data_IF_524995545133
#
_entry.id   IF_524995545133
#
_cell.length_a   1.000
_cell.length_b   1.000
_cell.length_c   1.000
_cell.angle_alpha   90.00
_cell.angle_beta   90.00
_cell.angle_gamma   90.00
#
_symmetry.space_group_name_H-M   'P 1'
#
loop_
_entity.id
_entity.type
_entity.pdbx_description
1 polymer ?
#
# COMPACT_ATOMS: atom_id res chain seq x y z
N UNK A 1 7.57 -14.76 10.36
CA UNK A 1 9.13 -14.30 11.27
C UNK A 1 9.16 -13.24 11.20
N UNK A 2 8.95 -12.67 9.30
CA UNK A 2 9.42 -11.85 8.87
C UNK A 2 7.86 -10.43 9.56
N UNK A 3 6.60 -10.70 9.42
CA UNK A 3 5.76 -10.16 9.77
C UNK A 3 5.86 -9.87 11.51
N UNK A 4 6.73 -10.74 11.97
CA UNK A 4 7.06 -10.18 13.33
C UNK A 4 8.10 -9.37 13.29
N UNK A 5 9.15 -9.33 12.88
CA UNK A 5 10.18 -8.52 12.58
C UNK A 5 10.02 -7.08 12.34
N UNK A 6 9.60 -6.90 11.62
CA UNK A 6 8.41 -5.64 10.94
C UNK A 6 7.77 -5.03 11.67
N UNK A 7 6.75 -6.03 12.33
CA UNK A 7 5.89 -5.48 13.32
C UNK A 7 6.18 -4.71 14.36
N UNK A 8 7.84 -5.12 14.68
CA UNK A 8 8.62 -4.19 15.54
C UNK A 8 9.78 -3.11 15.23
N UNK A 9 9.21 -2.66 14.56
CA UNK A 9 10.15 -2.18 13.19
C UNK A 9 11.96 -2.42 13.23
N UNK A 10 11.60 -3.81 13.31
CA UNK A 10 13.26 -4.55 12.99
C UNK A 10 13.30 -4.55 11.61
N UNK A 11 13.86 -3.50 11.35
CA UNK A 11 14.53 -3.88 9.40
C UNK A 11 15.56 -4.37 9.04
N UNK A 12 16.54 -4.51 9.90
CA UNK A 12 17.72 -5.33 9.89
C UNK A 12 17.05 -6.75 9.83
N UNK A 13 16.34 -7.18 10.83
CA UNK A 13 16.62 -8.55 11.38
C UNK A 13 14.72 -9.08 10.24
N UNK A 14 14.01 -8.14 9.94
CA UNK A 14 12.96 -8.81 8.99
C UNK A 14 13.72 -8.80 7.72
N UNK A 15 14.82 -7.94 6.82
CA UNK A 15 14.99 -8.34 5.37
C UNK A 15 16.10 -9.75 6.08
N UNK A 16 16.88 -9.85 6.82
CA UNK A 16 17.73 -10.79 7.12
C UNK A 16 16.77 -12.20 7.14
N UNK A 17 15.49 -12.16 8.10
CA UNK A 17 14.89 -13.56 8.00
C UNK A 17 14.39 -13.66 5.96
N UNK A 18 14.25 -12.58 5.77
CA UNK A 18 13.66 -12.68 4.66
C UNK A 18 14.66 -13.57 3.01
N UNK A 19 16.10 -12.64 3.46
CA UNK A 19 17.24 -13.05 2.65
C UNK A 19 17.32 -14.79 3.30
N UNK A 20 17.20 -15.05 4.34
CA UNK A 20 17.08 -16.88 4.82
C UNK A 20 15.79 -17.60 4.06
N UNK A 21 15.08 -17.31 4.04
CA UNK A 21 14.29 -17.42 3.31
C UNK A 21 14.11 -18.10 2.06
N UNK A 22 14.18 -16.92 1.06
CA UNK A 22 15.12 -17.18 0.11
C UNK A 22 16.08 -17.99 -0.38
N UNK A 23 16.96 -17.80 0.46
CA UNK A 23 18.31 -19.01 0.36
C UNK A 23 18.10 -20.28 0.28
N UNK A 24 16.74 -20.57 1.22
CA UNK A 24 16.61 -21.97 1.82
C UNK A 24 15.56 -22.63 0.97
N UNK A 25 15.03 -21.80 -0.67
CA UNK A 25 14.05 -22.11 -1.49
C UNK A 25 13.04 -22.29 -0.74
N UNK A 26 12.44 -21.14 0.14
CA UNK A 26 11.04 -20.87 0.89
C UNK A 26 10.38 -20.06 0.00
N UNK A 27 9.62 -19.81 -0.63
CA UNK A 27 8.54 -18.61 -0.90
C UNK A 27 8.37 -17.88 0.28
N UNK A 28 8.52 -16.40 0.48
CA UNK A 28 7.91 -15.66 1.44
C UNK A 28 6.39 -15.52 0.64
N UNK A 29 5.79 -15.64 1.81
CA UNK A 29 3.98 -15.31 1.96
C UNK A 29 3.73 -13.77 1.22
N UNK A 30 2.54 -14.05 0.99
CA UNK A 30 2.22 -12.30 0.86
C UNK A 30 1.66 -11.34 2.14
N UNK A 31 1.83 -11.95 3.04
CA UNK A 31 2.06 -11.47 4.48
C UNK A 31 3.48 -11.47 4.40
N UNK A 32 4.84 -11.62 4.21
CA UNK A 32 5.58 -11.38 4.48
C UNK A 32 5.88 -9.72 3.47
N UNK A 33 5.48 -9.95 2.38
CA UNK A 33 5.57 -8.77 1.48
C UNK A 33 5.17 -7.47 1.70
N UNK A 34 3.99 -7.73 2.63
CA UNK A 34 2.87 -6.84 3.07
C UNK A 34 3.44 -6.29 4.49
N UNK A 35 4.37 -6.75 5.15
CA UNK A 35 5.27 -6.60 6.27
C UNK A 35 6.56 -5.61 5.77
N UNK A 36 6.97 -5.82 5.11
CA UNK A 36 8.26 -5.40 4.78
C UNK A 36 7.85 -3.86 3.95
N UNK A 37 7.03 -3.82 2.81
CA UNK A 37 6.30 -2.67 2.62
C UNK A 37 5.79 -1.75 3.38
N UNK A 38 5.01 -2.27 4.35
CA UNK A 38 4.54 -1.61 5.89
C UNK A 38 6.11 -0.72 6.44
N UNK A 39 7.40 -1.59 6.95
CA UNK A 39 8.15 -1.34 7.06
C UNK A 39 8.92 -0.13 6.22
N UNK A 40 9.11 -0.20 4.85
CA UNK A 40 9.28 1.01 4.07
C UNK A 40 8.43 2.10 4.37
N UNK A 41 7.19 2.03 4.41
CA UNK A 41 6.63 2.83 4.61
C UNK A 41 6.76 3.67 5.95
N UNK A 42 6.84 3.23 7.14
CA UNK A 42 6.85 3.76 7.92
C UNK A 42 8.57 4.59 8.83
N UNK A 43 9.54 3.84 7.50
CA UNK A 43 10.31 4.31 7.57
C UNK A 43 11.17 5.15 6.47
N UNK A 44 10.50 5.84 5.32
CA UNK A 44 10.49 6.37 4.70
C UNK A 44 11.81 6.19 3.85
N UNK A 45 11.70 4.49 3.36
CA UNK A 45 12.22 3.77 2.59
C UNK A 45 12.21 3.55 1.38
N UNK A 46 12.03 4.61 0.27
CA UNK A 46 11.32 4.64 -0.76
C UNK A 46 12.59 3.50 -1.88
N UNK A 47 13.18 3.55 -1.68
CA UNK A 47 14.24 2.23 -2.28
C UNK A 47 14.26 1.12 -1.82
N UNK A 48 14.07 0.69 -0.89
CA UNK A 48 13.67 -0.35 -0.40
C UNK A 48 12.37 -1.05 -0.90
N UNK A 49 11.27 -0.18 -0.33
CA UNK A 49 9.91 -0.47 -1.18
C UNK A 49 9.58 -0.77 -2.43
N UNK A 50 10.52 0.00 -3.19
CA UNK A 50 10.73 -0.31 -4.73
C UNK A 50 11.49 -1.88 -4.92
N UNK A 51 12.51 -1.94 -4.50
CA UNK A 51 13.07 -3.81 -4.49
C UNK A 51 12.12 -4.64 -3.97
N UNK A 52 10.76 -4.16 -3.04
CA UNK A 52 10.23 -5.31 -2.62
C UNK A 52 9.04 -5.04 -3.99
N UNK A 53 9.03 -4.59 -4.20
CA UNK A 53 7.84 -4.14 -5.35
C UNK A 53 8.66 -5.02 -6.57
N UNK A 54 9.98 -5.00 -7.26
CA UNK A 54 9.61 -5.66 -8.28
C UNK A 54 9.86 -7.26 -7.84
N UNK A 55 10.24 -7.70 -6.41
CA UNK A 55 10.27 -8.83 -6.19
C UNK A 55 8.61 -9.46 -6.02
N UNK A 56 8.02 -8.77 -5.61
CA UNK A 56 6.78 -8.85 -5.59
C UNK A 56 6.57 -9.19 -7.38
N UNK A 57 6.61 -8.32 -8.41
CA UNK A 57 6.24 -8.74 -9.87
C UNK A 57 7.39 -10.04 -10.46
N UNK A 58 8.35 -9.90 -9.93
CA UNK A 58 8.91 -10.94 -10.12
C UNK A 58 8.78 -12.72 -10.01
N UNK A 59 8.27 -12.74 -8.53
CA UNK A 59 7.66 -13.95 -8.11
C UNK A 59 5.75 -13.81 -9.05
N UNK A 60 5.48 -13.23 -9.13
CA UNK A 60 3.80 -13.04 -10.06
C UNK A 60 2.58 -13.41 -9.14
N UNK A 61 3.06 -12.39 -7.94
CA UNK A 61 1.71 -12.06 -6.45
C UNK A 61 1.36 -11.14 -6.57
N UNK A 62 1.58 -10.25 -7.33
CA UNK A 62 1.26 -8.49 -7.58
C UNK A 62 -0.04 -8.73 -8.34
N UNK A 63 -0.55 -10.11 -9.25
CA UNK A 63 -1.71 -9.93 -9.79
C UNK A 63 -3.00 -10.55 -8.59
N UNK A 64 -3.68 -10.07 -8.56
CA UNK A 64 -4.59 -10.47 -7.99
C UNK A 64 -5.29 -10.48 -6.56
N UNK A 65 -3.62 -10.21 -5.59
CA UNK A 65 -3.84 -10.04 -4.48
C UNK A 65 -3.95 -8.80 -4.19
N UNK A 66 -5.27 -8.34 -3.60
CA UNK A 66 -5.64 -7.07 -3.08
C UNK A 66 -4.75 -6.39 -1.86
N UNK A 67 -4.66 -7.39 -0.84
CA UNK A 67 -3.54 -7.25 0.46
C UNK A 67 -2.58 -7.04 -0.08
N UNK A 68 -1.32 -6.97 -1.02
CA UNK A 68 -0.34 -6.56 -1.79
C UNK A 68 -0.41 -5.03 -2.42
N UNK A 69 -1.51 -5.28 -3.78
CA UNK A 69 -1.96 -3.93 -4.03
C UNK A 69 -2.04 -2.63 -3.58
N UNK A 70 -2.85 -3.01 -2.68
CA UNK A 70 -3.01 -2.27 -1.23
C UNK A 70 -2.31 -1.64 -0.59
N UNK A 71 -0.92 -2.32 0.12
CA UNK A 71 0.04 -2.10 0.55
C UNK A 71 1.38 -1.47 -0.40
N UNK A 72 0.91 -1.41 -1.52
CA UNK A 72 1.96 -1.09 -2.67
C UNK A 72 1.94 0.70 -2.57
N UNK A 73 0.06 1.02 -2.97
CA UNK A 73 -0.29 2.04 -3.04
C UNK A 73 -0.03 2.47 -1.73
N UNK A 74 -0.64 1.98 -0.41
CA UNK A 74 -0.07 2.52 0.47
C UNK A 74 1.42 3.11 0.82
N UNK A 75 2.44 2.19 0.34
CA UNK A 75 3.58 2.44 0.66
C UNK A 75 4.62 3.67 -0.50
N UNK A 76 4.17 3.63 -1.12
CA UNK A 76 4.27 4.68 -2.05
C UNK A 76 3.86 5.82 -2.30
N UNK A 77 2.38 6.23 -1.53
CA UNK A 77 1.97 6.85 -1.52
C UNK A 77 2.50 7.67 -0.16
N UNK A 78 2.83 6.92 1.01
CA UNK A 78 3.83 7.19 2.02
C UNK A 78 4.75 7.94 2.01
N UNK A 79 5.55 6.94 0.69
CA UNK A 79 6.77 7.81 0.55
C UNK A 79 6.94 8.82 -0.46
N UNK A 80 5.98 10.12 -0.39
CA UNK A 80 5.60 11.13 -1.47
C UNK A 80 6.04 10.49 -3.19
N UNK A 81 5.53 9.25 -3.56
CA UNK A 81 5.96 8.62 -5.15
C UNK A 81 4.54 8.73 -5.33
N UNK A 82 3.91 9.69 -5.36
CA UNK A 82 1.96 9.49 -5.70
C UNK A 82 1.81 8.76 -7.25
N UNK A 83 2.81 9.12 -8.03
CA UNK A 83 2.75 8.68 -9.36
C UNK A 83 2.49 7.10 -9.69
N UNK A 84 3.72 6.85 -8.94
CA UNK A 84 4.05 5.30 -8.51
C UNK A 84 2.69 4.67 -8.08
N UNK A 85 2.21 5.39 -7.08
CA UNK A 85 1.20 4.33 -6.36
C UNK A 85 -0.35 4.75 -6.90
N UNK A 86 -0.98 5.90 -7.69
CA UNK A 86 -1.59 5.83 -8.99
C UNK A 86 -1.02 4.76 -10.06
N UNK A 87 -0.13 4.49 -10.37
CA UNK A 87 0.15 3.72 -11.52
C UNK A 87 -0.10 2.24 -10.93
N UNK A 88 -0.08 1.56 -9.39
CA UNK A 88 -0.67 0.70 -9.16
C UNK A 88 -2.09 0.45 -8.89
N UNK A 89 -2.51 1.42 -8.47
CA UNK A 89 -4.24 1.59 -8.09
C UNK A 89 -4.44 1.53 -9.68
N UNK A 90 -4.21 1.82 -10.64
CA UNK A 90 -4.37 1.64 -12.31
C UNK A 90 -4.54 0.86 -12.59
N UNK A 91 -3.26 -0.04 -12.47
CA UNK A 91 -3.04 -1.78 -13.00
C UNK A 91 -4.36 -2.77 -11.69
N UNK A 92 -4.59 -2.42 -11.03
CA UNK A 92 -5.53 -3.57 -9.99
C UNK A 92 -6.82 -3.96 -10.84
N UNK A 93 -6.31 -5.06 -10.82
CA UNK A 93 -7.94 -5.63 -11.77
C UNK A 93 -9.10 -5.43 -11.42
N UNK A 94 -9.15 -5.24 -9.93
CA UNK A 94 -10.30 -4.66 -9.02
C UNK A 94 -9.75 -3.74 -8.08
N UNK A 95 -10.77 -2.77 -8.47
CA UNK A 95 -10.60 -1.08 -7.37
C UNK A 95 -11.15 -1.67 -6.37
N UNK A 96 -10.82 -2.37 -5.48
CA UNK A 96 -11.05 -2.95 -4.14
C UNK A 96 -11.36 -2.01 -3.30
N UNK A 97 -12.37 -1.96 -2.14
CA UNK A 97 -12.50 -1.07 -0.99
C UNK A 97 -11.33 -1.10 -0.48
N UNK A 98 -9.98 -1.66 -0.63
CA UNK A 98 -8.88 -1.57 0.46
C UNK A 98 -8.04 -0.74 -0.92
N UNK A 99 -8.08 -0.73 -1.70
CA UNK A 99 -7.26 -0.18 -2.82
C UNK A 99 -7.29 1.30 -2.71
N UNK A 100 -9.03 1.33 -2.85
CA UNK A 100 -9.49 2.50 -3.09
C UNK A 100 -9.13 3.89 -1.37
N UNK A 101 -8.84 2.71 -0.56
CA UNK A 101 -9.05 3.54 0.40
C UNK A 101 -7.29 3.53 1.07
N UNK A 102 -6.60 3.07 0.32
CA UNK A 102 -5.14 3.14 0.29
C UNK A 102 -4.77 4.68 -0.53
N UNK A 103 -5.48 4.51 -1.35
CA UNK A 103 -5.63 5.60 -2.62
C UNK A 103 -5.85 6.82 -1.90
N UNK A 104 -6.61 6.72 -0.96
CA UNK A 104 -7.61 8.01 -0.86
C UNK A 104 -6.65 8.67 0.45
N UNK A 105 -5.98 7.64 1.43
CA UNK A 105 -5.29 8.00 2.32
C UNK A 105 -3.79 8.81 2.10
N UNK A 106 -3.45 8.45 0.89
CA UNK A 106 -2.25 8.65 0.12
C UNK A 106 -2.73 9.64 -0.53
N UNK A 107 -3.48 10.25 -0.59
CA UNK A 107 -4.08 11.29 -1.89
C UNK A 107 -4.46 12.52 -0.37
N UNK A 108 -4.58 12.22 0.30
CA UNK A 108 -4.86 12.72 1.82
C UNK A 108 -3.79 13.50 1.91
N UNK A 109 -2.77 12.55 2.43
CA UNK A 109 -1.15 12.46 2.76
C UNK A 109 -0.64 13.72 2.19
N UNK A 110 -0.44 13.92 0.98
CA UNK A 110 -0.04 14.42 -0.13
C UNK A 110 -0.68 16.22 0.00
N UNK A 111 -2.02 16.27 0.15
CA UNK A 111 -2.77 17.48 0.59
C UNK A 111 -3.51 17.41 -0.95
N UNK A 112 -4.06 15.91 -2.04
CA UNK A 112 -4.73 16.15 -2.96
C UNK A 112 -5.98 16.22 -2.89
N UNK A 113 -6.49 16.49 -2.13
CA UNK A 113 -7.90 17.08 -1.29
C UNK A 113 -9.27 17.11 -2.34
N UNK A 114 -8.76 17.55 -3.42
CA UNK A 114 -10.09 17.64 -4.48
C UNK A 114 -9.98 15.90 -5.14
N UNK A 115 -9.16 15.19 -5.23
CA UNK A 115 -8.86 13.53 -5.94
C UNK A 115 -9.59 13.10 -4.65
N UNK A 116 -9.29 13.39 -3.35
CA UNK A 116 -9.79 12.56 -2.25
C UNK A 116 -11.61 12.58 -2.42
N UNK A 117 -11.96 13.54 -2.83
CA UNK A 117 -13.54 13.79 -2.93
C UNK A 117 -14.02 12.54 -4.30
N UNK A 118 -13.19 13.60 -5.39
CA UNK A 118 -13.44 12.73 -7.23
C UNK A 118 -13.43 11.02 -6.59
N UNK A 119 -12.74 10.64 -6.16
CA UNK A 119 -12.17 9.06 -5.36
C UNK A 119 -13.68 8.66 -5.10
N UNK A 120 -14.20 9.37 -4.02
CA UNK A 120 -15.14 8.73 -2.74
C UNK A 120 -16.05 9.08 -3.69
N UNK A 121 -16.57 9.54 -4.40
CA UNK A 121 -17.66 9.91 -5.41
C UNK A 121 -17.77 8.86 -6.30
N UNK A 122 -16.14 8.43 -7.19
CA UNK A 122 -16.41 7.52 -8.15
C UNK A 122 -17.18 5.99 -7.26
N UNK A 123 -16.14 5.78 -5.97
CA UNK A 123 -16.72 4.71 -5.29
C UNK A 123 -18.26 4.15 -5.19
N UNK A 124 -18.89 5.87 -5.15
CA UNK A 124 -20.29 5.65 -4.72
C UNK A 124 -20.64 5.55 -5.96
N UNK A 125 -20.24 5.81 -7.23
CA UNK A 125 -21.47 5.64 -8.32
C UNK A 125 -20.99 4.32 -8.48
N UNK A 126 -19.88 3.77 -8.35
CA UNK A 126 -19.66 2.52 -8.89
C UNK A 126 -19.97 1.44 -7.74
N UNK A 127 -20.50 1.58 -6.80
CA UNK A 127 -21.30 0.92 -5.68
C UNK A 127 -20.33 0.41 -5.00
N UNK A 128 -18.99 0.68 -4.48
CA UNK A 128 -17.92 0.10 -3.90
C UNK A 128 -18.80 0.84 -2.13
N UNK A 129 -18.65 -0.64 -1.45
CA UNK A 129 -19.20 -0.36 0.01
C UNK A 129 -18.25 0.36 0.88
N UNK A 130 -18.37 1.60 0.82
CA UNK A 130 -17.19 2.44 1.74
C UNK A 130 -17.12 1.87 2.82
N UNK A 131 -16.10 2.55 3.86
CA UNK A 131 -16.17 1.85 5.53
C UNK A 131 -15.67 2.85 6.47
N UNK A 132 -15.29 3.04 7.45
CA UNK A 132 -14.80 3.96 8.53
C UNK A 132 -13.52 4.72 7.75
N UNK A 133 -12.59 4.04 7.24
CA UNK A 133 -11.43 4.36 6.54
C UNK A 133 -11.74 5.48 5.47
N UNK A 134 -12.99 5.05 4.42
CA UNK A 134 -13.29 6.22 3.01
C UNK A 134 -13.62 7.24 4.00
N UNK A 135 -15.06 7.32 5.04
CA UNK A 135 -15.34 8.20 5.67
C UNK A 135 -14.55 9.41 6.55
N UNK A 136 -13.69 8.76 7.38
CA UNK A 136 -12.58 9.43 7.89
C UNK A 136 -11.68 9.75 6.99
N UNK A 137 -11.58 9.81 6.22
CA UNK A 137 -10.42 10.33 5.28
C UNK A 137 -11.39 11.45 4.22
N UNK A 138 -12.47 11.45 3.54
CA UNK A 138 -13.23 12.51 3.28
C UNK A 138 -13.64 13.65 4.24
N UNK A 139 -14.43 13.33 5.21
CA UNK A 139 -13.86 14.18 6.09
C UNK A 139 -13.05 15.02 6.77
N UNK A 140 -11.47 14.52 6.80
CA UNK A 140 -10.45 15.38 7.25
C UNK A 140 -10.02 15.87 5.68
N UNK A 141 -10.03 15.27 4.59
CA UNK A 141 -10.03 16.18 3.18
C UNK A 141 -11.01 17.63 3.37
N UNK A 142 -11.97 17.37 4.05
CA UNK A 142 -13.28 18.72 3.49
C UNK A 142 -12.79 19.69 5.13
N UNK A 143 -12.30 18.84 6.70
CA UNK A 143 -11.67 19.93 7.02
C UNK A 143 -10.56 20.43 6.67
N UNK A 144 -9.82 20.44 5.78
CA UNK A 144 -8.43 20.72 5.28
C UNK A 144 -8.94 21.64 4.25
N UNK A 145 -10.00 22.30 3.89
CA UNK A 145 -10.41 23.03 2.88
C UNK A 145 -10.71 23.97 3.30
N UNK A 146 -11.63 24.25 4.15
CA UNK A 146 -12.70 24.78 4.91
C UNK A 146 -11.50 26.39 5.81
#
# INVERSE_FOLDING_TARGET
MVSVYAANDLLHEAVRVFEEMRLWDKHPSAMSFVALLNLSSRGKELLFGKQIHNFVIKVGIDYGSVLIQSALIDMYGKNDDIQSSIDVFQCSHERSLECCNSMMTSLLHLGFLQDVFELFSWMVCENIVFDEVSLSSTIKAFSLCS
#
